data_IF_481276122021
#
_entry.id   IF_481276122021
#
_cell.length_a   1.000
_cell.length_b   1.000
_cell.length_c   1.000
_cell.angle_alpha   90.00
_cell.angle_beta   90.00
_cell.angle_gamma   90.00
#
_symmetry.space_group_name_H-M   'P 1'
#
loop_
_entity.id
_entity.type
_entity.pdbx_description
1 polymer ?
#
# COMPACT_ATOMS: atom_id res chain seq x y z
N UNK A 1 -7.30 -20.51 -3.26
CA UNK A 1 -6.45 -19.39 -2.63
C UNK A 1 -4.76 -20.40 -2.76
N UNK A 2 -4.03 -19.50 -2.69
CA UNK A 2 -2.84 -20.81 -3.42
C UNK A 2 -2.14 -20.31 -2.22
N UNK A 3 -1.22 -22.01 -1.55
CA UNK A 3 -1.05 -21.69 -0.50
C UNK A 3 0.52 -21.20 -0.27
N UNK A 4 1.01 -20.85 -1.52
CA UNK A 4 2.19 -19.51 -1.44
C UNK A 4 2.05 -17.94 -1.11
N UNK A 5 0.83 -17.93 -1.82
CA UNK A 5 0.12 -16.55 -1.45
C UNK A 5 -0.29 -15.94 0.46
N UNK A 6 -0.49 -17.26 1.00
CA UNK A 6 -0.44 -17.52 2.38
C UNK A 6 0.33 -16.91 3.28
N UNK A 7 1.25 -17.65 2.93
CA UNK A 7 2.42 -17.74 3.50
C UNK A 7 3.19 -16.67 3.48
N UNK A 8 2.90 -16.04 2.51
CA UNK A 8 3.73 -14.37 2.35
C UNK A 8 2.80 -13.70 3.40
N UNK A 9 1.69 -13.43 2.87
CA UNK A 9 0.62 -12.49 3.66
C UNK A 9 1.47 -12.90 5.54
N UNK A 10 1.27 -13.95 5.82
CA UNK A 10 1.37 -14.71 7.35
C UNK A 10 2.93 -13.91 7.82
N UNK A 11 3.87 -14.11 6.56
CA UNK A 11 5.08 -13.63 6.94
C UNK A 11 5.47 -11.97 7.21
N UNK A 12 4.30 -11.09 6.33
CA UNK A 12 4.10 -9.78 6.16
C UNK A 12 3.63 -8.97 7.76
N UNK A 13 2.72 -9.48 8.45
CA UNK A 13 2.00 -9.54 9.17
C UNK A 13 2.46 -10.56 10.31
N UNK A 14 3.40 -11.00 10.59
CA UNK A 14 4.40 -11.30 11.34
C UNK A 14 5.29 -10.46 11.69
N UNK A 15 6.15 -10.12 10.70
CA UNK A 15 7.11 -9.13 10.58
C UNK A 15 6.72 -7.18 11.10
N UNK A 16 5.79 -7.31 10.80
CA UNK A 16 5.25 -5.80 10.76
C UNK A 16 4.30 -5.68 11.87
N UNK A 17 3.67 -6.69 12.02
CA UNK A 17 2.05 -6.90 13.11
C UNK A 17 0.72 -5.65 12.58
N UNK A 18 0.81 -4.88 13.62
CA UNK A 18 -0.06 -3.70 13.80
C UNK A 18 0.81 -2.44 12.82
N UNK A 19 2.36 -2.62 12.81
CA UNK A 19 2.86 -0.93 12.23
C UNK A 19 2.65 -1.03 10.91
N UNK A 20 1.57 -1.25 10.08
CA UNK A 20 1.59 -0.80 8.77
C UNK A 20 0.59 0.05 8.44
N UNK A 21 0.96 0.95 7.80
CA UNK A 21 0.70 2.10 7.69
C UNK A 21 0.13 2.44 6.41
N UNK A 22 -1.68 2.67 5.95
CA UNK A 22 -1.57 2.32 4.59
C UNK A 22 -2.09 4.03 4.10
N UNK A 23 -1.83 4.91 3.21
CA UNK A 23 -1.94 6.00 2.36
C UNK A 23 -2.06 6.06 0.89
N UNK A 24 -3.45 5.91 0.95
CA UNK A 24 -4.09 6.52 -0.34
C UNK A 24 -3.56 7.85 -1.01
N UNK A 25 -2.74 8.23 -2.22
CA UNK A 25 -2.14 9.12 -2.79
C UNK A 25 -3.12 9.61 -4.25
N UNK A 26 -4.23 8.80 -4.45
CA UNK A 26 -5.07 8.73 -5.27
C UNK A 26 -5.74 10.55 -5.54
N UNK A 27 -5.90 10.54 -4.18
CA UNK A 27 -6.50 12.26 -4.62
C UNK A 27 -5.78 13.29 -4.01
N UNK A 28 -4.45 12.72 -4.22
CA UNK A 28 -2.93 14.01 -3.68
C UNK A 28 -3.41 14.56 -2.62
N UNK A 29 -3.64 13.33 -1.51
CA UNK A 29 -3.65 14.57 0.28
C UNK A 29 -2.65 15.44 0.46
N UNK A 30 -2.83 16.43 0.90
CA UNK A 30 -1.84 17.54 1.91
C UNK A 30 -1.55 16.76 2.50
N UNK A 31 0.04 16.33 2.78
CA UNK A 31 1.10 15.77 3.36
C UNK A 31 0.72 16.30 4.94
N UNK A 32 -0.02 17.49 5.33
CA UNK A 32 -0.25 17.61 6.91
C UNK A 32 -1.17 16.69 7.25
N UNK A 33 -2.20 16.63 6.28
CA UNK A 33 -3.50 15.56 6.23
C UNK A 33 -2.55 14.32 6.84
N UNK A 34 -2.11 13.69 5.97
CA UNK A 34 -1.12 12.53 6.06
C UNK A 34 -0.71 12.39 7.21
N UNK A 35 0.09 13.57 7.84
CA UNK A 35 0.65 13.65 9.54
C UNK A 35 -0.06 13.37 10.57
N UNK A 36 -1.03 13.83 10.39
CA UNK A 36 -2.20 13.99 11.24
C UNK A 36 -3.16 12.71 11.49
N UNK A 37 -3.53 12.00 9.85
CA UNK A 37 -3.84 10.63 10.19
C UNK A 37 -3.01 9.85 11.10
N UNK A 38 -1.94 10.00 10.72
CA UNK A 38 -0.62 8.88 11.34
C UNK A 38 -0.61 8.64 12.95
N UNK A 39 -0.60 10.50 12.92
CA UNK A 39 -0.63 10.40 14.54
C UNK A 39 -1.90 10.38 15.20
N UNK A 40 -3.27 10.35 14.86
CA UNK A 40 -4.45 9.56 15.36
C UNK A 40 -4.16 7.65 15.37
N UNK A 41 -3.75 7.50 14.15
CA UNK A 41 -3.60 6.02 14.09
C UNK A 41 -2.84 5.43 15.68
N UNK A 42 -1.72 6.18 16.24
CA UNK A 42 -0.92 5.61 16.56
C UNK A 42 -1.46 6.29 18.62
N UNK A 43 -2.38 6.65 18.59
CA UNK A 43 -2.90 7.12 19.94
C UNK A 43 -2.65 8.41 19.81
N UNK A 44 -2.13 9.79 18.85
CA UNK A 44 -1.47 10.73 19.36
C UNK A 44 -2.24 11.98 19.20
N UNK A 45 -2.38 12.84 20.09
CA UNK A 45 -2.72 13.98 19.68
C UNK A 45 -2.38 14.68 18.42
N UNK A 46 -3.08 15.27 17.43
CA UNK A 46 -2.95 16.00 16.25
C UNK A 46 -1.95 16.92 16.36
N UNK A 47 -0.63 16.61 15.36
CA UNK A 47 0.43 18.00 15.60
C UNK A 47 -0.15 18.97 15.22
N UNK A 48 0.31 20.04 15.62
CA UNK A 48 0.37 21.67 14.85
C UNK A 48 1.34 22.00 13.99
N UNK A 49 1.59 22.39 12.76
CA UNK A 49 3.28 22.79 12.47
C UNK A 49 2.48 23.73 11.08
N UNK A 50 3.44 24.72 11.36
CA UNK A 50 3.15 25.84 10.56
C UNK A 50 3.68 25.48 8.79
N UNK A 51 4.63 24.62 8.62
CA UNK A 51 4.88 24.27 7.02
C UNK A 51 5.31 22.92 6.69
N UNK A 52 5.38 22.56 5.99
CA UNK A 52 5.54 21.32 5.05
C UNK A 52 7.28 20.53 6.05
N UNK A 53 7.82 21.52 5.70
CA UNK A 53 9.33 21.18 6.72
C UNK A 53 8.71 20.36 8.19
N UNK A 54 7.87 21.30 8.80
CA UNK A 54 7.26 20.71 10.26
C UNK A 54 6.53 19.89 10.38
N UNK A 55 5.66 19.49 9.20
CA UNK A 55 5.01 18.48 9.36
C UNK A 55 5.99 17.19 8.98
N UNK A 56 6.87 17.29 8.01
CA UNK A 56 7.85 15.81 7.78
C UNK A 56 8.76 15.98 9.41
N UNK A 57 9.32 17.07 9.81
CA UNK A 57 10.18 16.95 11.41
C UNK A 57 9.04 16.34 12.38
N UNK A 58 7.91 16.43 12.32
CA UNK A 58 6.65 16.00 13.77
C UNK A 58 6.87 14.05 13.04
N UNK A 59 7.02 14.18 11.73
CA UNK A 59 6.52 12.32 10.75
C UNK A 59 7.95 11.46 11.66
N UNK A 60 8.88 12.49 11.54
CA UNK A 60 10.15 11.28 11.08
C UNK A 60 10.20 11.17 12.77
N UNK A 61 9.68 12.21 13.53
CA UNK A 61 9.84 11.90 14.78
C UNK A 61 8.83 10.98 15.68
N UNK A 62 7.57 10.90 15.49
CA UNK A 62 6.53 9.78 15.58
C UNK A 62 7.38 8.21 15.50
N UNK A 63 7.76 8.46 13.82
CA UNK A 63 8.37 7.27 13.33
C UNK A 63 9.64 6.85 13.54
N UNK A 64 10.24 7.42 14.60
CA UNK A 64 11.46 7.15 15.48
C UNK A 64 10.97 7.25 16.88
N UNK A 65 9.90 7.26 17.40
CA UNK A 65 9.16 6.93 19.04
C UNK A 65 8.72 5.33 18.49
N UNK A 66 8.01 5.47 17.68
CA UNK A 66 7.30 3.98 17.60
C UNK A 66 8.05 2.57 16.77
N UNK A 67 9.53 2.99 16.12
CA UNK A 67 10.38 2.51 15.89
C UNK A 67 11.15 1.29 16.00
N UNK A 68 10.57 1.26 17.54
CA UNK A 68 10.90 -0.20 17.67
C UNK A 68 10.91 -1.23 17.80
N UNK A 69 9.38 -1.62 16.96
CA UNK A 69 9.46 -2.67 15.67
C UNK A 69 9.12 -2.19 14.60
N UNK A 70 9.85 -3.28 13.76
CA UNK A 70 9.55 -2.62 12.28
C UNK A 70 7.84 -2.16 11.84
N UNK A 71 8.49 -0.85 10.74
CA UNK A 71 7.36 -0.29 10.21
C UNK A 71 7.12 -0.59 8.63
N UNK A 72 6.16 -0.34 8.31
CA UNK A 72 6.15 -0.46 7.12
C UNK A 72 4.83 0.80 6.36
N UNK A 73 5.12 1.28 5.70
CA UNK A 73 4.40 2.44 5.02
C UNK A 73 4.47 2.74 3.36
N UNK A 74 2.89 2.10 3.55
CA UNK A 74 2.55 1.90 1.81
C UNK A 74 1.47 2.74 1.24
N UNK A 75 2.26 3.39 0.40
CA UNK A 75 1.68 4.68 -0.60
C UNK A 75 1.62 4.07 -1.81
N UNK A 76 0.04 4.21 -1.59
CA UNK A 76 -0.64 3.38 -2.92
C UNK A 76 -1.26 4.30 -3.68
N UNK A 77 -1.42 4.18 -5.19
CA UNK A 77 -1.64 5.13 -6.10
C UNK A 77 -0.89 6.37 -6.58
N UNK A 78 0.69 6.24 -6.11
CA UNK A 78 0.76 7.17 -5.98
C UNK A 78 0.61 8.00 -7.78
N UNK A 79 0.17 9.27 -8.35
CA UNK A 79 0.44 9.77 -9.45
C UNK A 79 1.78 10.46 -9.73
N UNK A 80 2.23 11.34 -10.84
CA UNK A 80 2.90 11.65 -11.13
C UNK A 80 3.68 12.77 -10.26
N UNK A 81 2.66 14.01 -10.39
CA UNK A 81 2.00 14.86 -9.79
C UNK A 81 2.41 14.62 -8.06
N UNK A 82 2.51 13.96 -7.71
CA UNK A 82 2.10 13.34 -6.09
C UNK A 82 4.03 12.48 -5.96
N UNK A 83 4.44 12.36 -6.91
CA UNK A 83 6.10 11.59 -7.28
C UNK A 83 7.15 12.26 -6.08
N UNK A 84 6.87 13.72 -5.81
CA UNK A 84 7.84 13.89 -5.10
C UNK A 84 7.26 14.53 -3.51
N UNK A 85 6.01 14.20 -3.22
CA UNK A 85 5.76 14.23 -1.74
C UNK A 85 6.49 12.66 -1.14
N UNK A 86 6.36 11.49 -2.13
CA UNK A 86 7.09 9.96 -1.93
C UNK A 86 8.24 10.24 -1.10
N UNK A 87 9.37 11.46 -1.60
CA UNK A 87 10.42 11.52 -1.38
C UNK A 87 10.47 11.91 0.41
N UNK A 88 10.05 12.94 0.93
CA UNK A 88 9.10 13.41 2.04
C UNK A 88 9.32 12.36 3.13
N UNK A 89 8.51 11.20 2.80
CA UNK A 89 8.66 9.99 3.91
C UNK A 89 10.22 9.17 3.63
N UNK A 90 10.83 9.61 3.09
CA UNK A 90 12.16 8.90 3.47
C UNK A 90 13.09 9.28 4.37
N UNK A 91 13.34 8.46 5.43
CA UNK A 91 13.93 9.00 6.61
C UNK A 91 14.88 7.69 7.08
N UNK A 92 16.17 7.91 7.74
CA UNK A 92 16.76 7.12 8.23
C UNK A 92 17.16 6.57 9.16
N UNK A 93 15.77 6.03 9.09
CA UNK A 93 15.11 5.03 10.63
C UNK A 93 15.64 3.26 10.44
N UNK A 94 15.81 2.55 11.36
CA UNK A 94 16.10 1.37 11.16
C UNK A 94 14.73 0.74 10.97
N UNK A 95 14.79 -0.44 10.50
CA UNK A 95 13.51 -1.02 9.82
C UNK A 95 12.48 -0.59 9.79
N UNK A 96 12.75 0.73 8.98
CA UNK A 96 11.61 1.37 8.13
C UNK A 96 11.62 0.71 6.65
N UNK A 97 10.39 0.16 6.39
CA UNK A 97 10.19 0.46 4.58
C UNK A 97 9.41 1.02 4.17
N UNK A 98 9.32 1.60 3.00
CA UNK A 98 8.62 2.18 2.19
C UNK A 98 7.70 1.38 0.98
N UNK A 99 6.92 0.95 0.68
CA UNK A 99 6.13 0.18 -0.26
C UNK A 99 5.44 1.08 -1.03
N UNK A 100 5.71 1.28 -2.79
CA UNK A 100 5.12 2.52 -3.33
C UNK A 100 4.09 1.71 -4.01
N UNK A 101 2.96 2.06 -4.34
CA UNK A 101 2.67 1.26 -5.72
C UNK A 101 2.36 2.52 -7.03
N UNK A 102 2.74 2.30 -7.85
CA UNK A 102 2.54 3.47 -9.21
C UNK A 102 2.25 2.98 -10.07
N UNK A 103 1.25 3.38 -11.69
CA UNK A 103 1.14 3.26 -12.86
C UNK A 103 2.54 3.65 -13.79
N UNK A 104 3.74 4.37 -13.14
CA UNK A 104 4.71 4.49 -13.54
C UNK A 104 5.45 4.41 -13.11
N UNK A 105 7.38 4.21 -13.35
CA UNK A 105 8.42 4.11 -12.74
C UNK A 105 9.06 6.02 -12.07
N UNK A 106 9.40 5.44 -10.60
CA UNK A 106 9.60 6.53 -9.86
C UNK A 106 11.52 7.03 -9.82
N UNK A 107 11.77 7.87 -10.35
CA UNK A 107 13.47 7.39 -10.31
C UNK A 107 13.82 7.96 -8.79
N UNK A 108 14.67 7.40 -8.36
CA UNK A 108 15.28 7.68 -7.52
C UNK A 108 14.96 6.13 -6.30
N UNK A 109 13.71 5.35 -6.65
CA UNK A 109 13.16 4.46 -5.90
C UNK A 109 13.03 3.14 -6.30
N UNK A 110 14.06 2.60 -5.78
CA UNK A 110 14.67 0.95 -5.82
C UNK A 110 14.69 0.18 -7.40
N UNK A 111 14.79 -0.72 -7.55
CA UNK A 111 13.95 -1.44 -8.70
C UNK A 111 13.03 -1.67 -9.16
N UNK A 112 11.76 -0.96 -9.87
CA UNK A 112 10.78 -1.74 -9.59
C UNK A 112 10.02 -2.75 -10.24
N UNK A 113 9.27 -3.46 -9.25
CA UNK A 113 8.53 -4.84 -9.28
C UNK A 113 7.33 -4.65 -10.20
N UNK A 114 7.49 -4.80 -11.85
CA UNK A 114 6.81 -4.90 -12.65
C UNK A 114 5.77 -6.53 -12.25
N UNK A 115 4.44 -6.35 -11.89
CA UNK A 115 3.65 -7.21 -11.56
C UNK A 115 2.71 -7.54 -12.98
N UNK A 116 3.03 -9.10 -13.14
CA UNK A 116 2.91 -9.93 -14.55
C UNK A 116 1.40 -9.77 -14.62
N UNK A 117 0.48 -10.08 -15.41
CA UNK A 117 -0.32 -9.73 -16.00
C UNK A 117 -0.63 -11.22 -15.55
N UNK A 118 -1.96 -11.87 -15.25
CA UNK A 118 -2.88 -13.30 -14.90
C UNK A 118 -2.42 -14.27 -15.90
N UNK A 119 -2.37 -15.24 -16.07
CA UNK A 119 -2.13 -15.90 -17.06
C UNK A 119 -3.67 -16.72 -17.14
N UNK A 120 -4.13 -17.32 -18.43
CA UNK A 120 -5.62 -17.27 -18.74
C UNK A 120 -6.38 -18.17 -17.54
N UNK A 121 -5.81 -19.35 -17.57
CA UNK A 121 -6.39 -20.45 -16.33
C UNK A 121 -6.58 -19.26 -15.15
N UNK A 122 -6.12 -18.74 -14.34
CA UNK A 122 -6.23 -17.35 -13.07
C UNK A 122 -7.31 -16.52 -13.82
N UNK A 123 -6.99 -16.05 -14.85
CA UNK A 123 -7.99 -14.73 -15.04
C UNK A 123 -9.35 -15.39 -15.24
N UNK A 124 -9.58 -16.49 -15.78
CA UNK A 124 -10.53 -16.84 -16.05
C UNK A 124 -11.18 -17.78 -14.66
N UNK A 125 -10.79 -18.11 -13.83
CA UNK A 125 -11.14 -18.32 -12.32
C UNK A 125 -11.57 -17.05 -11.64
N UNK A 126 -10.60 -15.85 -11.27
CA UNK A 126 -10.83 -14.99 -11.07
C UNK A 126 -12.24 -14.55 -11.69
N UNK A 127 -12.32 -14.44 -12.97
CA UNK A 127 -13.57 -13.69 -14.05
C UNK A 127 -14.63 -14.57 -13.57
N UNK A 128 -14.96 -15.80 -13.33
CA UNK A 128 -15.91 -16.71 -12.95
C UNK A 128 -16.33 -16.50 -11.78
N UNK A 129 -15.67 -16.14 -10.41
CA UNK A 129 -15.62 -16.37 -9.15
C UNK A 129 -16.17 -14.68 -8.92
N UNK A 130 -15.92 -13.93 -9.71
CA UNK A 130 -16.37 -12.44 -9.30
C UNK A 130 -17.85 -12.60 -10.20
N UNK A 131 -18.47 -13.27 -11.18
CA UNK A 131 -19.54 -13.31 -11.55
C UNK A 131 -20.59 -13.89 -11.01
N UNK A 132 -19.98 -15.27 -10.36
CA UNK A 132 -20.71 -15.91 -9.25
C UNK A 132 -21.25 -15.40 -8.21
N UNK A 133 -20.38 -14.09 -7.48
CA UNK A 133 -21.24 -13.67 -6.38
C UNK A 133 -22.48 -13.30 -6.45
N UNK A 134 -22.82 -12.34 -7.55
CA UNK A 134 -24.25 -12.10 -7.80
C UNK A 134 -25.55 -13.26 -7.66
N UNK A 135 -25.07 -14.65 -7.71
CA UNK A 135 -25.98 -16.15 -8.49
C UNK A 135 -25.38 -17.08 -7.27
N UNK A 136 -26.17 -17.26 -6.10
CA UNK A 136 -26.52 -18.60 -5.35
C UNK A 136 -26.21 -19.44 -6.24
N UNK A 137 -25.56 -20.43 -6.70
CA UNK A 137 -25.54 -21.34 -7.62
C UNK A 137 -26.18 -21.11 -8.98
N UNK A 138 -24.56 -20.67 -9.85
CA UNK A 138 -25.05 -21.05 -11.09
C UNK A 138 -23.90 -21.96 -11.79
N UNK A 139 -23.57 -22.80 -12.12
CA UNK A 139 -22.85 -23.53 -12.48
C UNK A 139 -22.91 -23.13 -14.56
N UNK A 140 -21.95 -22.01 -14.17
CA UNK A 140 -21.41 -21.29 -15.69
C UNK A 140 -20.39 -22.49 -16.51
N UNK A 141 -21.21 -22.87 -17.76
CA UNK A 141 -20.82 -23.89 -18.54
C UNK A 141 -19.24 -23.35 -18.99
N UNK A 142 -17.93 -24.43 -19.17
CA UNK A 142 -16.88 -23.74 -19.94
C UNK A 142 -16.86 -23.19 -21.44
N UNK A 143 -17.81 -23.77 -22.01
CA UNK A 143 -17.90 -23.31 -23.46
C UNK A 143 -18.68 -21.75 -23.51
N UNK A 144 -18.93 -21.12 -22.34
CA UNK A 144 -18.95 -19.38 -23.14
C UNK A 144 -17.99 -18.57 -22.89
N UNK A 145 -16.68 -19.25 -22.23
CA UNK A 145 -15.42 -18.59 -21.94
C UNK A 145 -14.75 -18.58 -23.43
N UNK A 146 -14.68 -19.32 -24.35
CA UNK A 146 -14.31 -19.66 -25.58
C UNK A 146 -14.60 -18.75 -26.41
N UNK A 147 -15.15 -17.53 -26.37
CA UNK A 147 -15.63 -16.23 -27.56
C UNK A 147 -15.61 -15.08 -27.42
N UNK A 148 -13.92 -14.42 -27.20
CA UNK A 148 -13.79 -12.92 -27.86
C UNK A 148 -12.52 -13.13 -28.54
#
# INVERSE_FOLDING_TARGET
>A
MNVQSSKHVEICLGEFKDNIFFISLVEAPKLSTIVERLFEHNGYEKPQFQSDEGAVYQLENLLKQIGKNPILLVLDGVLPESASLVEKFVFQIPNYKILVTSRFTIKGFGLPHVLKSLNEADALNLFRHSASLDQTSSNIPDTIVQKV
#
